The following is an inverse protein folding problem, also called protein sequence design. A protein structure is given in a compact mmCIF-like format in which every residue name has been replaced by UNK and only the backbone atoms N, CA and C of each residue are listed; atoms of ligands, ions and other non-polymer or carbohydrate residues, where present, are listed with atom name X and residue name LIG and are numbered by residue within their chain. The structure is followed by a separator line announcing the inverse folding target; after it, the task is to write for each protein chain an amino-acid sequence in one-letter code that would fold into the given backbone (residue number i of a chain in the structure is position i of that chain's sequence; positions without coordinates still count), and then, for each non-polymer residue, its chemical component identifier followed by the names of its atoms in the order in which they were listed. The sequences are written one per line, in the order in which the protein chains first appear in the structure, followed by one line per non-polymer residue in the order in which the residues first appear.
data_IF_042687667515
#
_entry.id   IF_042687667515
#
_cell.length_a   1.000
_cell.length_b   1.000
_cell.length_c   1.000
_cell.angle_alpha   90.00
_cell.angle_beta   90.00
_cell.angle_gamma   90.00
#
_symmetry.space_group_name_H-M   'P 1'
#
loop_
_entity.id
_entity.type
_entity.pdbx_description
1 polymer ?
#
# COMPACT_ATOMS: atom_id res chain seq x y z
N UNK A 1 8.52 -64.62 41.54
CA UNK A 1 9.23 -65.24 41.23
C UNK A 1 9.73 -64.94 39.58
N UNK A 2 10.95 -64.36 38.86
CA UNK A 2 11.93 -64.32 39.30
C UNK A 2 12.54 -63.23 38.40
N UNK A 3 13.34 -62.30 38.46
CA UNK A 3 14.33 -61.35 37.57
C UNK A 3 14.60 -61.33 36.28
N UNK A 4 14.85 -60.69 36.13
CA UNK A 4 15.51 -59.42 35.86
C UNK A 4 17.05 -60.10 34.65
N UNK A 5 17.42 -58.97 34.14
CA UNK A 5 18.76 -58.30 33.46
C UNK A 5 18.59 -57.01 32.85
N UNK A 6 19.43 -56.45 33.58
CA UNK A 6 19.83 -55.40 33.27
C UNK A 6 20.84 -55.38 32.38
N UNK A 7 21.21 -53.65 31.19
CA UNK A 7 21.70 -53.58 29.93
C UNK A 7 22.03 -52.03 29.73
N UNK A 8 22.88 -51.62 30.51
CA UNK A 8 23.22 -50.24 30.38
C UNK A 8 24.50 -49.97 29.15
N UNK A 9 24.21 -48.60 28.65
CA UNK A 9 24.42 -48.46 27.14
C UNK A 9 24.35 -46.84 27.08
N UNK A 10 24.79 -45.86 27.42
CA UNK A 10 25.50 -44.87 27.64
C UNK A 10 24.32 -43.05 26.70
N UNK A 11 24.31 -42.74 27.22
CA UNK A 11 24.30 -41.41 26.64
C UNK A 11 25.05 -40.75 25.06
N UNK A 12 24.24 -40.21 24.17
CA UNK A 12 24.95 -39.69 23.25
C UNK A 12 23.68 -38.67 22.60
N UNK A 13 23.60 -37.11 23.12
CA UNK A 13 23.34 -35.96 23.26
C UNK A 13 23.72 -35.86 21.42
N UNK A 14 22.91 -36.13 20.60
CA UNK A 14 23.04 -35.55 19.25
C UNK A 14 22.61 -34.20 19.25
N UNK A 15 23.93 -33.42 19.55
CA UNK A 15 23.68 -32.13 18.73
C UNK A 15 23.33 -31.64 17.32
N UNK A 16 21.81 -30.86 16.90
CA UNK A 16 22.43 -30.87 15.82
C UNK A 16 23.02 -29.57 15.23
N UNK A 17 24.07 -29.48 14.58
CA UNK A 17 24.52 -27.87 14.99
C UNK A 17 23.91 -27.09 13.98
N UNK A 18 24.13 -26.13 14.48
CA UNK A 18 23.34 -25.00 14.24
C UNK A 18 23.82 -23.94 12.97
N UNK A 19 23.41 -24.32 11.80
CA UNK A 19 23.63 -23.48 10.39
C UNK A 19 23.54 -22.52 10.88
N UNK A 20 25.13 -21.91 10.34
CA UNK A 20 25.73 -20.64 10.86
C UNK A 20 25.18 -19.67 9.22
N UNK A 21 24.65 -18.64 9.82
CA UNK A 21 23.80 -18.28 8.57
C UNK A 21 25.12 -17.48 7.63
N UNK A 22 25.69 -17.60 6.87
CA UNK A 22 26.56 -18.03 5.93
C UNK A 22 25.47 -16.93 4.78
N UNK A 23 25.87 -16.12 4.45
CA UNK A 23 25.86 -14.84 3.41
C UNK A 23 25.54 -15.50 1.97
N UNK A 24 24.62 -15.85 1.49
CA UNK A 24 24.60 -16.63 0.11
C UNK A 24 25.64 -15.60 -1.03
N UNK A 25 26.13 -16.56 -1.79
CA UNK A 25 26.61 -15.81 -2.91
C UNK A 25 25.66 -14.93 -3.72
N UNK A 26 26.28 -13.83 -4.36
CA UNK A 26 25.20 -13.52 -5.43
C UNK A 26 25.57 -14.63 -6.45
N UNK A 27 24.35 -14.57 -7.22
CA UNK A 27 23.87 -15.18 -8.28
C UNK A 27 24.57 -14.96 -9.41
N UNK A 28 25.63 -15.93 -9.78
CA UNK A 28 26.52 -15.68 -11.08
C UNK A 28 25.63 -15.73 -12.16
N UNK A 29 25.17 -14.32 -12.69
CA UNK A 29 24.22 -14.03 -14.23
C UNK A 29 24.04 -12.57 -14.43
N UNK A 30 23.84 -11.81 -13.76
CA UNK A 30 23.35 -10.65 -13.53
C UNK A 30 24.30 -9.68 -14.49
N UNK A 31 24.83 -9.64 -15.52
CA UNK A 31 25.58 -8.69 -16.23
C UNK A 31 24.88 -7.82 -16.39
N UNK A 32 25.00 -6.36 -16.04
CA UNK A 32 24.69 -5.39 -16.65
C UNK A 32 23.72 -5.02 -17.82
N UNK A 33 23.19 -5.35 -18.17
CA UNK A 33 22.10 -6.14 -19.63
C UNK A 33 22.21 -3.98 -19.83
N UNK A 34 22.71 -3.46 -20.26
CA UNK A 34 22.13 -2.24 -21.80
C UNK A 34 21.10 -1.33 -20.77
N UNK A 35 21.74 -0.54 -20.48
CA UNK A 35 21.11 1.27 -20.34
C UNK A 35 20.01 1.53 -21.12
N UNK A 36 19.10 0.82 -21.60
CA UNK A 36 17.49 1.25 -21.84
C UNK A 36 17.64 2.35 -21.26
N UNK A 37 17.73 3.27 -21.56
CA UNK A 37 17.46 4.63 -20.65
C UNK A 37 15.42 5.04 -20.46
N UNK A 38 15.24 4.33 -19.43
CA UNK A 38 13.62 4.74 -19.31
C UNK A 38 13.54 6.16 -19.13
N UNK A 39 13.41 6.73 -19.73
CA UNK A 39 13.01 8.43 -20.11
C UNK A 39 12.45 9.04 -18.92
N UNK A 40 13.32 9.64 -18.20
CA UNK A 40 13.02 10.48 -16.84
C UNK A 40 11.95 12.08 -17.33
N UNK A 41 10.82 11.91 -16.68
CA UNK A 41 10.59 13.09 -16.40
C UNK A 41 11.29 13.83 -15.46
N UNK A 42 11.78 15.52 -16.26
CA UNK A 42 12.97 16.26 -15.17
C UNK A 42 11.82 17.24 -14.69
N UNK A 43 11.12 17.08 -14.06
CA UNK A 43 9.79 18.20 -14.00
C UNK A 43 10.14 18.87 -12.45
N UNK A 44 10.88 18.13 -11.38
CA UNK A 44 10.44 18.30 -9.96
C UNK A 44 11.52 19.01 -9.34
N UNK A 45 13.01 19.50 -10.12
CA UNK A 45 13.71 20.39 -9.19
C UNK A 45 12.80 21.59 -9.20
N UNK A 46 12.08 21.85 -9.17
CA UNK A 46 11.04 23.58 -8.61
C UNK A 46 10.37 23.26 -7.47
N UNK A 47 10.60 21.72 -6.86
CA UNK A 47 9.49 21.83 -5.86
C UNK A 47 10.48 22.16 -4.48
N UNK A 48 12.21 21.74 -4.06
CA UNK A 48 12.94 22.12 -3.60
C UNK A 48 13.13 23.19 -3.40
N UNK A 49 13.42 23.68 -4.81
CA UNK A 49 13.93 25.62 -5.00
C UNK A 49 12.62 26.43 -4.82
N UNK A 50 11.57 26.25 -3.96
CA UNK A 50 10.25 27.41 -3.47
C UNK A 50 10.05 26.65 -2.02
N UNK A 51 10.88 26.57 -1.31
CA UNK A 51 11.26 26.75 -0.05
C UNK A 51 11.59 27.82 0.71
N UNK A 52 12.53 28.60 -0.19
CA UNK A 52 13.29 29.65 -0.10
C UNK A 52 12.71 30.92 -0.54
N UNK A 53 11.57 30.80 -1.33
CA UNK A 53 10.79 32.35 -1.46
C UNK A 53 10.06 32.48 -0.86
N UNK A 54 9.49 31.91 0.45
CA UNK A 54 8.28 31.95 1.04
C UNK A 54 8.65 33.00 2.18
N UNK A 55 8.33 34.14 2.48
CA UNK A 55 9.03 35.40 3.41
C UNK A 55 7.55 35.54 3.57
N UNK A 56 6.84 35.28 4.06
CA UNK A 56 5.87 35.00 5.08
C UNK A 56 6.07 34.87 6.77
N UNK A 57 5.43 35.53 7.58
CA UNK A 57 5.76 34.96 9.13
C UNK A 57 4.96 33.32 8.91
N UNK A 58 5.65 32.58 9.40
CA UNK A 58 5.37 30.98 9.17
C UNK A 58 4.10 30.63 10.12
N UNK A 59 4.05 31.69 11.31
CA UNK A 59 3.32 31.57 12.43
C UNK A 59 1.79 31.00 12.27
N UNK A 60 1.33 31.50 11.02
CA UNK A 60 -0.17 31.76 10.86
C UNK A 60 -0.35 30.20 9.30
N UNK A 61 0.26 30.41 9.16
CA UNK A 61 -0.14 29.17 7.45
C UNK A 61 -0.54 28.15 8.11
N UNK A 62 -1.76 27.89 7.00
CA UNK A 62 -2.81 26.99 7.07
C UNK A 62 -2.09 26.21 6.03
N UNK A 63 -2.06 24.89 6.06
CA UNK A 63 -1.90 24.04 5.16
C UNK A 63 -2.82 22.32 4.50
N UNK A 64 -3.07 22.41 3.51
CA UNK A 64 -4.06 21.25 3.13
C UNK A 64 -3.36 20.50 2.84
N UNK A 65 -3.47 18.81 2.82
CA UNK A 65 -2.92 17.70 2.35
C UNK A 65 -4.41 17.15 1.34
N UNK A 66 -4.34 16.41 0.94
CA UNK A 66 -5.22 15.58 0.44
C UNK A 66 -4.64 13.99 -0.73
N UNK A 67 -4.99 13.15 0.23
CA UNK A 67 -4.82 11.77 -0.58
C UNK A 67 -5.71 11.60 -1.02
N UNK A 68 -5.98 11.19 -2.10
CA UNK A 68 -6.67 10.19 -2.50
C UNK A 68 -6.33 8.83 -3.38
N UNK A 69 -6.52 7.53 -2.73
CA UNK A 69 -6.94 6.22 -3.40
C UNK A 69 -7.88 5.34 -4.42
N UNK A 70 -7.73 4.26 -4.52
CA UNK A 70 -8.56 3.83 -5.20
C UNK A 70 -9.97 3.66 -4.41
N UNK A 71 -10.01 3.58 -3.02
CA UNK A 71 -11.41 3.41 -2.13
C UNK A 71 -11.95 4.30 -0.95
N UNK A 72 -10.89 5.54 -1.00
CA UNK A 72 -10.75 6.28 0.13
C UNK A 72 -9.65 7.72 -0.30
N UNK A 73 -10.29 8.48 -0.35
CA UNK A 73 -9.96 10.11 -0.16
C UNK A 73 -9.95 10.85 1.49
N UNK A 74 -8.58 11.08 1.68
CA UNK A 74 -8.35 12.07 3.09
C UNK A 74 -7.97 13.36 2.94
N UNK A 75 -8.24 13.63 3.46
CA UNK A 75 -7.86 15.57 3.37
C UNK A 75 -7.82 15.88 5.02
N UNK A 76 -6.38 16.27 5.06
CA UNK A 76 -5.95 16.80 6.22
C UNK A 76 -5.67 18.42 6.47
N UNK A 77 -6.55 19.17 7.48
CA UNK A 77 -5.60 20.96 7.50
C UNK A 77 -4.97 20.82 8.61
N UNK A 78 -3.64 21.34 8.54
CA UNK A 78 -3.03 21.75 9.54
C UNK A 78 -2.82 23.52 9.62
N UNK A 79 -2.23 23.76 11.03
CA UNK A 79 -1.24 24.83 11.25
C UNK A 79 -0.44 24.55 10.72
N UNK A 80 0.55 25.76 11.11
CA UNK A 80 2.36 26.47 11.13
C UNK A 80 2.94 25.51 11.84
N UNK A 81 2.11 24.99 13.22
CA UNK A 81 2.79 24.22 14.08
C UNK A 81 2.50 22.50 14.20
N UNK A 82 2.05 21.89 12.67
CA UNK A 82 1.28 20.56 12.63
C UNK A 82 0.27 20.22 13.19
N UNK A 83 -0.50 21.22 13.47
CA UNK A 83 -1.76 21.00 14.62
C UNK A 83 -2.84 21.07 13.84
N UNK A 84 -3.30 19.52 13.78
CA UNK A 84 -4.52 19.16 12.96
C UNK A 84 -5.40 19.88 13.41
N UNK A 85 -6.04 21.01 12.24
CA UNK A 85 -7.59 21.77 12.51
C UNK A 85 -8.55 20.86 11.91
N UNK A 86 -8.42 19.99 11.38
CA UNK A 86 -9.69 19.18 10.44
C UNK A 86 -8.79 18.03 10.01
N UNK A 87 -9.85 16.41 10.17
CA UNK A 87 -9.30 15.47 9.14
C UNK A 87 -10.84 14.92 8.65
N UNK A 88 -10.57 14.86 7.35
CA UNK A 88 -11.90 14.59 6.40
C UNK A 88 -11.72 13.48 5.46
N UNK A 89 -13.03 12.65 5.52
CA UNK A 89 -12.83 11.94 4.34
C UNK A 89 -14.03 11.67 3.37
N UNK A 90 -13.81 10.90 2.06
CA UNK A 90 -14.76 11.40 1.05
C UNK A 90 -14.40 9.92 0.33
N UNK A 91 -15.31 9.49 -0.50
CA UNK A 91 -15.21 8.38 -1.44
C UNK A 91 -14.06 8.52 -2.28
N UNK A 92 -13.77 7.36 -2.96
CA UNK A 92 -12.41 6.85 -4.06
C UNK A 92 -12.06 8.45 -4.50
N UNK A 93 -10.77 8.66 -4.96
CA UNK A 93 -10.22 9.62 -5.39
C UNK A 93 -9.04 8.89 -6.32
N UNK A 94 -9.66 8.06 -7.50
CA UNK A 94 -8.74 7.62 -8.44
C UNK A 94 -9.02 8.83 -10.06
N UNK A 95 -8.52 9.56 -10.27
CA UNK A 95 -8.44 10.29 -10.89
C UNK A 95 -8.80 9.55 -12.28
N UNK A 96 -7.92 8.36 -12.63
CA UNK A 96 -8.78 7.92 -13.81
C UNK A 96 -10.19 7.10 -14.12
N UNK A 97 -10.72 6.89 -12.75
CA UNK A 97 -12.26 6.33 -12.67
C UNK A 97 -13.02 7.38 -12.12
N UNK A 98 -12.54 8.73 -12.14
CA UNK A 98 -13.71 10.16 -11.95
C UNK A 98 -13.92 10.77 -13.25
N UNK A 99 -15.02 10.94 -13.55
CA UNK A 99 -14.91 11.87 -14.76
C UNK A 99 -15.00 13.56 -14.15
N UNK A 100 -15.10 14.49 -14.78
CA UNK A 100 -14.75 15.86 -14.40
C UNK A 100 -15.86 16.32 -13.40
N UNK A 101 -16.92 16.26 -13.66
CA UNK A 101 -17.93 16.18 -12.28
C UNK A 101 -17.87 15.67 -11.26
N UNK A 102 -17.67 14.36 -11.51
CA UNK A 102 -17.69 13.79 -9.92
C UNK A 102 -16.18 13.96 -8.78
N UNK A 103 -15.33 14.43 -9.83
CA UNK A 103 -13.92 14.97 -9.43
C UNK A 103 -14.11 16.09 -8.81
N UNK A 104 -14.85 17.28 -9.38
CA UNK A 104 -15.50 18.89 -9.18
C UNK A 104 -16.07 18.23 -7.44
N UNK A 105 -17.13 17.26 -7.56
CA UNK A 105 -17.97 17.18 -6.32
C UNK A 105 -17.25 16.70 -5.62
N UNK A 106 -16.48 15.66 -5.50
CA UNK A 106 -15.08 15.22 -4.18
C UNK A 106 -14.75 16.52 -4.08
N UNK A 107 -14.17 17.16 -4.68
CA UNK A 107 -12.90 18.39 -4.34
C UNK A 107 -14.05 19.46 -3.58
N UNK A 108 -15.34 19.80 -3.91
CA UNK A 108 -16.40 20.56 -3.43
C UNK A 108 -16.47 20.21 -1.72
N UNK A 109 -16.74 18.93 -1.47
CA UNK A 109 -17.52 18.58 -0.77
C UNK A 109 -16.44 18.29 0.55
N UNK A 110 -14.93 18.34 -0.07
CA UNK A 110 -13.63 18.51 1.22
C UNK A 110 -14.05 19.86 1.20
N UNK A 111 -13.97 20.53 0.58
CA UNK A 111 -14.04 22.56 0.83
C UNK A 111 -15.05 22.43 1.62
N UNK A 112 -16.36 22.18 1.17
CA UNK A 112 -17.45 22.88 2.13
C UNK A 112 -17.20 22.32 3.52
N UNK A 113 -16.55 21.38 4.14
CA UNK A 113 -16.59 20.86 5.11
C UNK A 113 -15.55 20.96 5.72
N UNK A 114 -14.67 22.52 5.51
CA UNK A 114 -13.29 22.75 5.70
C UNK A 114 -13.58 23.98 6.91
N UNK A 115 -13.13 23.83 8.24
CA UNK A 115 -13.47 24.79 9.19
C UNK A 115 -12.80 26.30 8.55
N UNK A 116 -11.89 26.60 8.01
CA UNK A 116 -11.25 27.39 6.97
C UNK A 116 -10.77 27.51 5.73
N UNK A 117 -10.16 28.38 5.03
CA UNK A 117 -9.84 28.25 3.57
C UNK A 117 -8.31 28.03 3.91
N UNK A 118 -7.49 26.86 3.10
CA UNK A 118 -6.27 26.76 3.39
C UNK A 118 -5.51 27.80 2.61
N UNK A 119 -4.34 28.24 3.20
CA UNK A 119 -3.47 29.10 2.30
C UNK A 119 -2.40 28.28 1.08
N UNK A 120 -2.46 26.63 1.41
CA UNK A 120 -1.71 26.21 0.82
C UNK A 120 -2.10 24.86 0.35
N UNK A 121 -2.16 23.74 -0.75
CA UNK A 121 -2.79 22.62 -0.68
C UNK A 121 -1.60 22.16 -1.26
N UNK A 122 -1.23 20.47 -0.85
CA UNK A 122 -0.46 19.27 -1.49
C UNK A 122 -1.32 18.51 -2.14
N UNK A 123 -1.55 17.84 -3.20
CA UNK A 123 -2.48 16.98 -3.27
C UNK A 123 -1.42 15.59 -4.01
N UNK A 124 -1.96 14.44 -3.44
CA UNK A 124 -1.53 13.10 -4.33
C UNK A 124 -2.38 12.60 -4.32
N UNK A 125 -2.97 11.80 -5.80
CA UNK A 125 -3.42 11.24 -6.26
C UNK A 125 -3.84 9.98 -7.11
N UNK A 126 -4.49 8.83 -6.69
CA UNK A 126 -4.28 7.42 -7.61
C UNK A 126 -4.58 7.61 -9.15
N UNK A 127 -3.83 7.10 -9.88
CA UNK A 127 -4.57 7.31 -11.25
C UNK A 127 -3.38 8.56 -11.93
N UNK A 128 -3.03 9.90 -11.53
CA UNK A 128 -2.06 10.91 -11.83
C UNK A 128 -0.61 10.16 -12.53
N UNK A 129 -0.49 10.20 -13.73
CA UNK A 129 0.59 9.51 -14.28
C UNK A 129 1.54 10.53 -15.53
N UNK A 130 0.59 11.16 -16.07
CA UNK A 130 0.87 11.98 -17.22
C UNK A 130 0.92 13.51 -16.73
N UNK A 131 1.74 14.24 -17.50
CA UNK A 131 1.15 15.86 -17.49
C UNK A 131 0.06 16.30 -18.14
N UNK A 132 -0.87 15.53 -18.51
CA UNK A 132 -2.16 15.91 -18.90
C UNK A 132 -3.18 15.53 -17.31
N UNK A 133 -2.64 14.60 -16.90
CA UNK A 133 -2.93 14.13 -15.74
C UNK A 133 -3.74 15.08 -14.74
N UNK A 134 -1.51 15.54 -14.64
CA UNK A 134 -1.43 17.21 -13.57
C UNK A 134 -2.35 18.02 -13.68
N UNK A 135 -2.45 18.06 -15.21
CA UNK A 135 -2.90 19.38 -15.41
C UNK A 135 -4.98 19.43 -15.34
N UNK A 136 -4.81 18.28 -15.36
CA UNK A 136 -7.16 18.45 -15.02
C UNK A 136 -6.34 18.31 -13.45
N UNK A 137 -5.74 17.57 -12.59
CA UNK A 137 -6.18 17.54 -11.46
C UNK A 137 -6.38 19.26 -10.56
N UNK A 138 -4.93 19.98 -11.51
CA UNK A 138 -4.59 21.17 -11.22
C UNK A 138 -5.73 22.01 -11.13
N UNK A 139 -6.46 21.90 -12.20
CA UNK A 139 -7.55 22.63 -12.74
C UNK A 139 -8.53 22.85 -12.08
N UNK A 140 -8.87 21.25 -11.66
CA UNK A 140 -9.95 21.04 -10.45
C UNK A 140 -9.86 21.67 -9.19
N UNK A 141 -8.46 21.46 -8.55
CA UNK A 141 -8.07 22.40 -7.61
C UNK A 141 -8.21 23.86 -7.65
N UNK A 142 -7.59 24.50 -8.34
CA UNK A 142 -7.88 25.79 -8.92
C UNK A 142 -9.54 26.38 -8.96
N UNK A 143 -10.20 25.14 -9.91
CA UNK A 143 -11.77 25.85 -9.44
C UNK A 143 -12.12 25.34 -8.00
N UNK A 144 -11.41 24.22 -7.20
CA UNK A 144 -11.99 24.12 -5.86
C UNK A 144 -11.93 25.34 -4.95
N UNK A 145 -10.69 25.46 -5.01
CA UNK A 145 -9.93 26.52 -4.06
C UNK A 145 -9.06 28.00 -5.11
N UNK A 146 -9.98 28.68 -5.52
CA UNK A 146 -9.13 30.08 -5.91
C UNK A 146 -8.46 30.66 -5.56
N UNK A 147 -6.93 30.89 -6.49
CA UNK A 147 -6.05 31.97 -5.78
C UNK A 147 -5.37 30.64 -4.78
N UNK A 148 -5.30 29.87 -4.33
CA UNK A 148 -4.61 29.08 -3.19
C UNK A 148 -3.72 28.38 -4.25
N UNK A 149 -2.12 28.51 -4.02
CA UNK A 149 -0.92 27.72 -4.20
C UNK A 149 -1.73 26.29 -4.03
N UNK A 150 -1.49 24.77 -4.59
CA UNK A 150 -1.33 23.83 -4.75
C UNK A 150 0.01 23.40 -5.74
N UNK A 151 0.44 22.14 -4.82
CA UNK A 151 1.43 21.41 -5.42
C UNK A 151 0.25 19.77 -5.61
N UNK A 152 0.55 18.92 -6.86
CA UNK A 152 -0.69 17.90 -7.32
C UNK A 152 0.89 17.04 -8.10
N UNK A 153 0.75 16.16 -7.36
CA UNK A 153 1.37 14.78 -7.67
C UNK A 153 0.57 13.27 -7.72
N UNK A 154 1.03 12.18 -7.66
CA UNK A 154 0.69 10.96 -7.30
C UNK A 154 0.53 10.74 -6.05
N UNK A 155 -0.20 9.43 -5.50
CA UNK A 155 -0.43 9.28 -4.45
C UNK A 155 1.17 8.96 -3.62
N UNK A 156 1.86 7.93 -4.78
CA UNK A 156 3.08 7.83 -3.82
C UNK A 156 4.24 8.80 -3.59
N UNK A 157 4.31 9.59 -4.59
CA UNK A 157 5.13 10.82 -4.17
C UNK A 157 4.37 11.48 -3.34
N UNK A 158 3.64 11.89 -2.86
CA UNK A 158 3.20 12.64 -1.69
C UNK A 158 3.69 11.19 -0.11
N UNK A 159 3.27 10.57 -0.12
CA UNK A 159 2.98 9.43 0.39
C UNK A 159 4.80 9.15 1.03
N UNK A 160 5.74 9.31 0.09
CA UNK A 160 7.11 9.10 0.49
C UNK A 160 7.54 10.54 1.07
N UNK A 161 7.49 11.19 0.29
CA UNK A 161 8.04 12.39 1.21
C UNK A 161 6.90 13.39 2.16
N UNK A 162 5.76 12.75 2.74
CA UNK A 162 5.54 12.85 3.96
C UNK A 162 6.25 12.65 5.54
N UNK A 163 7.44 11.97 5.01
CA UNK A 163 8.40 11.97 6.12
C UNK A 163 9.42 12.61 5.74
N UNK A 164 10.49 13.18 7.01
CA UNK A 164 11.61 14.32 6.43
C UNK A 164 12.85 13.40 6.24
N UNK A 165 13.24 13.66 5.35
CA UNK A 165 14.54 13.00 4.97
C UNK A 165 15.47 12.97 6.09
N UNK A 166 15.96 12.32 6.45
CA UNK A 166 17.30 11.65 7.38
C UNK A 166 18.61 12.46 6.94
N UNK A 167 19.42 13.47 7.94
CA UNK A 167 20.41 13.81 7.02
C UNK A 167 21.38 13.45 6.42
N UNK A 168 21.22 12.41 6.48
CA UNK A 168 22.72 11.34 6.07
C UNK A 168 22.28 10.38 4.84
N UNK A 169 21.01 10.41 4.57
CA UNK A 169 20.01 9.92 4.01
C UNK A 169 20.11 10.31 2.14
N UNK A 170 20.26 9.11 1.35
CA UNK A 170 20.73 9.81 -0.22
C UNK A 170 19.15 9.54 -0.79
N UNK A 171 18.53 8.50 -0.41
CA UNK A 171 17.20 7.85 -0.53
C UNK A 171 16.12 7.16 0.29
N UNK A 172 15.07 7.33 -0.23
CA UNK A 172 13.81 6.62 0.58
C UNK A 172 13.96 5.63 -0.05
N UNK A 173 12.37 4.65 0.59
CA UNK A 173 12.03 3.12 -0.22
C UNK A 173 10.59 3.33 0.44
N UNK A 174 9.70 3.71 -0.04
CA UNK A 174 8.13 3.68 -0.02
C UNK A 174 7.62 2.17 -0.40
N UNK A 175 7.45 1.36 0.83
CA UNK A 175 6.94 0.02 0.51
C UNK A 175 5.11 0.20 0.54
N UNK A 176 3.97 0.33 0.00
CA UNK A 176 2.43 0.09 -0.35
C UNK A 176 2.30 -1.53 -0.32
N UNK A 177 1.38 -1.97 0.59
CA UNK A 177 1.01 -2.74 0.62
C UNK A 177 -0.66 -3.14 1.51
N UNK A 178 -1.42 -2.37 0.54
CA UNK A 178 -3.06 -2.63 0.86
C UNK A 178 -3.69 -3.30 -0.20
N UNK A 179 -4.62 -2.78 -0.58
CA UNK A 179 -5.96 -3.72 -1.58
C UNK A 179 -4.70 -4.20 -3.44
N UNK A 180 -3.84 -3.66 -3.39
CA UNK A 180 -2.72 -3.60 -4.04
C UNK A 180 -1.19 -3.57 -3.45
N UNK A 181 -0.30 -3.36 -4.24
CA UNK A 181 1.21 -3.55 -3.45
C UNK A 181 2.40 -2.67 -5.13
N UNK A 182 3.02 -1.62 -4.47
CA UNK A 182 4.07 -1.33 -4.85
C UNK A 182 5.45 -0.96 -4.25
N UNK A 183 6.41 -0.71 -4.50
CA UNK A 183 7.56 -0.13 -3.56
C UNK A 183 7.54 1.21 -4.63
N UNK A 184 8.13 1.84 -4.35
CA UNK A 184 8.66 3.41 -4.69
C UNK A 184 10.52 4.13 -4.26
N UNK A 185 11.16 4.16 -5.20
CA UNK A 185 12.42 4.16 -4.75
C UNK A 185 12.97 5.78 -4.86
N UNK A 186 13.24 6.78 -4.20
CA UNK A 186 13.71 8.44 -4.27
C UNK A 186 14.66 8.33 -4.02
N UNK A 187 15.31 8.96 -4.77
CA UNK A 187 16.96 9.75 -4.41
C UNK A 187 16.94 11.43 -3.84
N UNK A 188 17.54 11.34 -2.72
CA UNK A 188 17.55 12.84 -2.74
C UNK A 188 17.70 13.78 -3.66
N UNK A 189 18.21 13.18 -4.57
CA UNK A 189 18.60 14.39 -6.00
C UNK A 189 18.24 14.42 -7.06
N UNK A 190 16.20 13.73 -6.75
CA UNK A 190 15.42 13.91 -7.43
C UNK A 190 15.08 12.92 -8.44
N UNK A 191 15.63 11.57 -8.48
CA UNK A 191 15.83 10.66 -9.28
C UNK A 191 14.35 9.75 -8.09
N UNK A 192 13.62 8.87 -9.09
CA UNK A 192 12.75 7.97 -8.94
C UNK A 192 12.59 6.67 -9.42
N UNK A 193 12.34 5.33 -8.64
CA UNK A 193 12.36 4.34 -9.65
C UNK A 193 10.88 3.73 -9.01
N UNK A 194 9.70 3.02 -9.65
CA UNK A 194 8.90 2.29 -9.34
C UNK A 194 9.07 0.77 -9.69
N UNK A 195 8.94 0.17 -8.33
CA UNK A 195 8.45 -1.24 -8.68
C UNK A 195 6.82 -1.73 -8.10
N UNK A 196 6.82 -2.92 -9.60
CA UNK A 196 4.89 -3.13 -8.95
C UNK A 196 4.51 -2.66 -9.19
N UNK A 197 3.15 -2.25 -8.20
CA UNK A 197 2.04 -2.15 -8.81
C UNK A 197 1.31 -1.95 -10.89
N UNK A 198 1.45 -3.24 -10.79
CA UNK A 198 1.37 -3.09 -11.96
C UNK A 198 -0.73 -4.51 -11.94
N UNK A 199 -1.54 -4.03 -10.95
CA UNK A 199 -2.72 -4.77 -10.95
C UNK A 199 -2.19 -5.67 -10.10
N UNK A 200 -3.95 -6.73 -10.37
CA UNK A 200 -3.92 -7.68 -9.45
C UNK A 200 -3.47 -9.20 -10.45
N UNK A 201 -3.87 -8.73 -11.63
CA UNK A 201 -3.69 -10.24 -12.62
C UNK A 201 -1.95 -10.45 -12.53
N UNK A 202 -0.96 -9.16 -12.65
CA UNK A 202 0.32 -10.08 -13.25
C UNK A 202 1.33 -9.16 -12.49
N UNK A 203 0.61 -8.83 -11.29
CA UNK A 203 1.43 -7.85 -10.27
C UNK A 203 1.26 -7.57 -8.79
N UNK A 204 0.82 -6.51 -8.20
CA UNK A 204 0.18 -6.55 -7.07
C UNK A 204 0.53 -7.46 -5.62
N UNK A 205 2.39 -8.18 -5.91
CA UNK A 205 2.95 -9.06 -4.97
C UNK A 205 2.67 -8.96 -3.33
N UNK A 206 2.41 -9.30 -2.74
CA UNK A 206 1.92 -9.50 -1.09
C UNK A 206 1.19 -8.64 -0.82
N UNK A 207 0.23 -7.92 -1.85
CA UNK A 207 -0.92 -7.20 -1.27
C UNK A 207 -1.95 -8.14 -0.74
N UNK A 208 -3.08 -7.46 0.02
CA UNK A 208 -4.39 -7.98 0.15
C UNK A 208 -5.34 -8.94 -0.39
N UNK A 209 -5.05 -8.26 -1.99
CA UNK A 209 -5.78 -9.34 -2.82
C UNK A 209 -4.69 -10.40 -3.35
N UNK A 210 -3.34 -10.58 -3.25
CA UNK A 210 -2.31 -11.24 -3.74
C UNK A 210 -3.06 -12.48 -2.95
N UNK A 211 -2.49 -11.82 -1.30
CA UNK A 211 -2.69 -13.20 -0.07
C UNK A 211 -4.05 -13.51 -0.42
N UNK A 212 -5.48 -13.06 -0.75
CA UNK A 212 -6.61 -13.64 -0.57
C UNK A 212 -6.81 -14.80 -1.73
N UNK A 213 -6.10 -14.11 -3.54
CA UNK A 213 -6.14 -15.39 -4.45
C UNK A 213 -5.39 -16.50 -3.71
N UNK A 214 -4.03 -16.49 -3.08
CA UNK A 214 -3.03 -17.21 -2.43
C UNK A 214 -4.06 -18.24 -1.86
N UNK A 215 -5.19 -17.79 -0.97
CA UNK A 215 -5.52 -18.19 0.29
C UNK A 215 -6.78 -18.70 -0.57
N UNK A 216 -7.71 -18.84 -1.22
CA UNK A 216 -8.76 -18.77 -2.14
C UNK A 216 -8.52 -20.05 -3.19
N UNK A 217 -7.18 -20.37 -3.85
CA UNK A 217 -6.72 -21.27 -4.07
C UNK A 217 -6.25 -22.06 -3.51
N UNK A 218 -5.38 -22.18 -2.75
CA UNK A 218 -4.84 -22.78 -1.54
C UNK A 218 -6.25 -23.99 -1.16
N UNK A 219 -7.37 -23.34 -0.47
CA UNK A 219 -8.45 -23.70 -0.14
C UNK A 219 -9.04 -24.90 -1.52
N UNK A 220 -9.41 -24.11 -2.50
CA UNK A 220 -10.13 -25.26 -3.63
C UNK A 220 -8.68 -26.26 -3.79
N UNK A 221 -7.43 -26.31 -3.90
CA UNK A 221 -6.09 -27.47 -4.10
C UNK A 221 -6.73 -28.21 -2.86
N UNK A 222 -6.49 -27.89 -1.59
CA UNK A 222 -6.54 -29.11 -0.80
C UNK A 222 -7.98 -29.62 -1.00
N UNK A 223 -8.97 -29.33 -0.99
CA UNK A 223 -10.39 -29.71 -1.44
C UNK A 223 -10.47 -30.96 -2.87
N UNK A 224 -9.23 -30.61 -3.20
CA UNK A 224 -9.53 -31.52 -4.76
C UNK A 224 -8.37 -32.74 -3.99
N UNK A 225 -7.81 -32.67 -3.05
CA UNK A 225 -6.75 -33.47 -2.21
C UNK A 225 -7.33 -34.08 -2.00
N UNK A 226 -8.22 -33.57 -0.34
CA UNK A 226 -8.35 -34.33 0.91
C UNK A 226 -9.80 -34.61 0.71
N UNK A 227 -11.03 -34.32 -0.32
CA UNK A 227 -11.78 -34.74 -0.77
C UNK A 227 -12.94 -34.08 0.33
N UNK A 228 -12.52 -32.97 1.49
CA UNK A 228 -13.49 -31.91 2.35
C UNK A 228 -13.23 -30.22 2.43
N UNK A 229 -14.04 -29.74 2.42
CA UNK A 229 -13.78 -28.38 3.02
C UNK A 229 -12.85 -27.61 3.94
N UNK A 230 -11.76 -27.00 3.71
CA UNK A 230 -10.83 -26.51 4.97
C UNK A 230 -11.52 -25.51 5.51
N UNK A 231 -10.98 -25.47 6.86
CA UNK A 231 -11.18 -24.31 7.97
C UNK A 231 -11.73 -23.03 7.36
N UNK A 232 -10.01 -23.02 6.88
CA UNK A 232 -10.06 -21.23 6.21
C UNK A 232 -11.02 -21.25 5.14
N UNK A 233 -11.39 -22.17 4.59
CA UNK A 233 -12.36 -22.24 3.26
C UNK A 233 -13.78 -21.80 4.01
N UNK A 234 -14.03 -22.26 5.17
CA UNK A 234 -15.27 -22.11 5.67
C UNK A 234 -15.32 -20.90 6.30
N UNK A 235 -14.48 -20.58 6.74
CA UNK A 235 -14.02 -19.39 7.33
C UNK A 235 -14.48 -17.95 6.23
N UNK A 236 -14.01 -18.02 5.40
CA UNK A 236 -13.98 -17.44 3.83
C UNK A 236 -15.66 -17.28 3.31
N UNK A 237 -16.50 -18.23 3.04
CA UNK A 237 -17.83 -18.45 2.91
C UNK A 237 -18.48 -17.77 4.18
N UNK A 238 -18.58 -17.87 5.07
CA UNK A 238 -18.98 -17.59 6.16
C UNK A 238 -18.85 -15.84 6.40
N UNK A 239 -17.95 -15.30 6.03
CA UNK A 239 -16.92 -13.79 5.65
C UNK A 239 -18.16 -13.24 4.77
N UNK A 240 -18.12 -14.75 3.38
CA UNK A 240 -18.89 -13.93 2.03
C UNK A 240 -20.65 -14.17 2.02
N UNK A 241 -20.93 -14.45 3.34
CA UNK A 241 -22.38 -15.32 3.74
C UNK A 241 -22.58 -16.33 2.66
N UNK A 242 -21.72 -16.81 2.40
CA UNK A 242 -22.42 -18.32 1.24
C UNK A 242 -22.41 -19.45 2.07
N UNK A 243 -23.36 -20.49 1.71
CA UNK A 243 -23.49 -21.55 2.29
C UNK A 243 -22.79 -22.92 1.01
N UNK A 244 -22.31 -22.72 0.62
CA UNK A 244 -21.81 -23.49 -0.50
C UNK A 244 -20.43 -23.25 -1.42
N UNK A 245 -19.41 -23.96 -1.42
CA UNK A 245 -17.98 -23.78 -2.15
C UNK A 245 -18.12 -23.78 -3.71
N UNK A 246 -19.28 -23.97 -3.96
CA UNK A 246 -19.27 -23.77 -5.83
C UNK A 246 -19.67 -22.47 -5.70
N UNK A 247 -20.65 -21.52 -4.69
CA UNK A 247 -20.92 -20.46 -4.70
C UNK A 247 -18.95 -19.31 -4.82
N UNK A 248 -18.64 -19.64 -4.08
CA UNK A 248 -17.25 -19.31 -4.25
C UNK A 248 -16.61 -19.14 -5.49
N UNK A 249 -16.86 -20.24 -6.64
CA UNK A 249 -16.47 -20.35 -7.92
C UNK A 249 -17.01 -19.01 -9.03
N UNK A 250 -18.46 -18.98 -8.77
CA UNK A 250 -19.18 -18.11 -10.13
C UNK A 250 -18.30 -16.56 -8.90
N UNK A 251 -18.65 -16.16 -7.49
CA UNK A 251 -17.95 -14.77 -6.95
C UNK A 251 -16.82 -14.29 -7.96
N UNK A 252 -16.03 -15.60 -7.42
CA UNK A 252 -14.68 -15.25 -8.06
C UNK A 252 -14.36 -14.58 -9.42
N UNK A 253 -15.31 -15.06 -10.22
CA UNK A 253 -15.15 -14.42 -11.55
C UNK A 253 -16.19 -13.08 -11.90
N UNK A 254 -16.41 -12.66 -10.90
CA UNK A 254 -17.33 -11.23 -11.02
C UNK A 254 -16.66 -10.87 -9.88
N UNK A 255 -16.38 -10.82 -9.00
CA UNK A 255 -15.62 -9.92 -7.58
C UNK A 255 -14.37 -9.15 -8.07
N UNK A 256 -15.30 -7.66 -7.68
CA UNK A 256 -14.07 -6.79 -7.80
C UNK A 256 -12.93 -6.93 -7.09
N UNK A 257 -11.66 -6.07 -7.20
CA UNK A 257 -10.37 -6.58 -6.53
C UNK A 257 -10.44 -6.06 -5.04
N UNK A 258 -11.48 -5.30 -4.72
CA UNK A 258 -11.93 -5.12 -3.17
C UNK A 258 -12.37 -5.86 -2.59
N UNK A 259 -13.23 -6.35 -3.32
CA UNK A 259 -13.92 -7.90 -2.79
C UNK A 259 -12.97 -9.08 -2.46
N UNK A 260 -12.26 -9.52 -3.47
CA UNK A 260 -11.05 -10.20 -3.46
C UNK A 260 -10.37 -9.65 -2.10
N UNK A 261 -9.64 -8.87 -1.67
CA UNK A 261 -8.80 -8.28 -1.23
C UNK A 261 -9.36 -8.63 0.24
N UNK A 262 -11.00 -8.23 0.29
CA UNK A 262 -11.39 -7.95 1.94
C UNK A 262 -11.39 -9.74 2.35
N UNK A 263 -11.21 -10.18 1.70
CA UNK A 263 -10.45 -11.91 2.24
C UNK A 263 -9.31 -12.19 3.07
N UNK A 264 -8.39 -11.14 2.58
CA UNK A 264 -6.93 -11.09 3.66
C UNK A 264 -7.44 -11.13 5.07
N UNK A 265 -8.70 -10.51 5.37
CA UNK A 265 -8.56 -9.85 7.01
C UNK A 265 -8.83 -11.56 7.44
N UNK A 266 -9.95 -12.79 7.11
CA UNK A 266 -10.34 -13.87 6.87
C UNK A 266 -8.34 -14.81 7.53
N UNK A 267 -7.68 -14.03 6.03
CA UNK A 267 -6.32 -14.72 6.52
C UNK A 267 -5.77 -14.84 7.58
N UNK A 268 -5.53 -13.11 7.76
CA UNK A 268 -4.49 -13.18 8.97
C UNK A 268 -5.44 -13.42 10.51
N UNK A 269 -7.07 -13.55 10.21
CA UNK A 269 -7.67 -14.10 11.30
C UNK A 269 -7.23 -15.69 11.84
N UNK A 270 -7.38 -16.41 10.69
CA UNK A 270 -6.54 -17.51 10.76
C UNK A 270 -5.37 -17.67 11.28
N UNK A 271 -4.34 -17.13 10.74
CA UNK A 271 -2.95 -17.23 10.95
C UNK A 271 -2.94 -16.73 12.44
N UNK A 272 -3.32 -15.73 13.14
CA UNK A 272 -3.14 -15.29 14.12
C UNK A 272 -3.94 -16.69 15.80
N UNK A 273 -4.69 -17.11 14.94
CA UNK A 273 -5.49 -18.68 15.94
C UNK A 273 -4.45 -19.54 15.72
N UNK A 274 -4.19 -19.85 15.19
CA UNK A 274 -2.66 -20.70 14.27
C UNK A 274 -1.04 -20.32 15.61
N UNK A 275 -1.08 -19.11 15.39
CA UNK A 275 0.03 -18.96 16.36
C UNK A 275 -0.28 -18.82 18.25
N UNK A 276 -1.80 -18.46 18.40
CA UNK A 276 -2.33 -18.20 19.55
C UNK A 276 -2.03 -19.95 20.22
N UNK A 277 -2.41 -20.69 19.42
CA UNK A 277 -2.48 -22.22 19.92
C UNK A 277 -0.82 -23.11 19.86
N UNK A 278 0.24 -22.33 19.05
CA UNK A 278 1.41 -22.64 19.19
C UNK A 278 2.16 -22.36 19.82
N UNK A 279 1.87 -21.04 20.27
CA UNK A 279 2.60 -20.48 21.49
C UNK A 279 1.76 -20.84 23.13
N UNK A 280 1.30 -21.56 23.17
CA UNK A 280 0.70 -22.46 24.41
C UNK A 280 1.01 -23.78 24.18
N UNK A 281 1.49 -24.29 23.72
CA UNK A 281 2.19 -25.65 23.39
C UNK A 281 3.56 -26.03 24.31
#
# INVERSE_FOLDING_TARGET
MARAHAGDGRRRDALHPRRQAGRRPPLPGLRARDEALVQFPRELDRLDRRREDLQGPLNEMITLGIEGGGTRTTATLVDAADQVLASLSAGPGNLRLLDDEQLAALLASLRDQLPTKPDRIGVGMAGVRTAADRERLTRAIARAWPGTPAVVGDDLLLAIEAESWASDCAGQVLLLSGTGSCCLGRHRGGASVKVGGRGHIIGDRGSACDIAVHALRSTVTISDIEAGWPALGADMLAFLQMNDPEGLIEWSMSASKTEIASLAQVVFEAAALCHAFTARG
#
